data_IF_416013422099
#
_entry.id   IF_416013422099
#
_cell.length_a   1.000
_cell.length_b   1.000
_cell.length_c   1.000
_cell.angle_alpha   90.00
_cell.angle_beta   90.00
_cell.angle_gamma   90.00
#
_symmetry.space_group_name_H-M   'P 1'
#
loop_
_entity.id
_entity.type
_entity.pdbx_description
1 polymer ?
#
# COMPACT_ATOMS: atom_id res chain seq x y z
N UNK A 1 4.19 50.23 20.46
CA UNK A 1 3.36 50.30 18.95
C UNK A 1 3.83 50.27 17.35
N UNK A 2 4.97 50.52 17.16
CA UNK A 2 5.50 50.69 15.88
C UNK A 2 5.85 49.08 15.48
N UNK A 3 6.39 48.59 16.51
CA UNK A 3 6.81 47.14 15.93
C UNK A 3 5.38 46.15 15.63
N UNK A 4 4.66 46.07 17.18
CA UNK A 4 3.55 45.17 16.57
C UNK A 4 3.30 45.37 15.38
N UNK A 5 2.47 46.72 15.15
CA UNK A 5 2.19 46.39 14.03
C UNK A 5 2.81 46.25 12.76
N UNK A 6 4.24 46.50 12.49
CA UNK A 6 5.11 45.38 11.63
C UNK A 6 4.95 43.76 11.58
N UNK A 7 5.00 43.42 12.99
CA UNK A 7 4.87 41.69 13.45
C UNK A 7 3.39 41.62 12.82
N UNK A 8 2.59 42.29 13.05
CA UNK A 8 1.03 41.92 12.70
C UNK A 8 0.71 42.15 10.97
N UNK A 9 1.64 42.93 10.31
CA UNK A 9 1.72 42.52 8.77
C UNK A 9 2.48 41.61 8.28
N UNK A 10 3.39 41.72 8.75
CA UNK A 10 4.18 40.04 8.38
C UNK A 10 3.78 38.72 8.54
N UNK A 11 2.56 39.19 9.48
CA UNK A 11 2.18 37.37 9.88
C UNK A 11 0.61 37.74 9.19
N UNK A 12 0.34 38.46 8.60
CA UNK A 12 -1.08 38.50 7.58
C UNK A 12 0.07 38.38 6.59
N UNK A 13 0.72 38.49 5.73
CA UNK A 13 1.64 38.41 4.56
C UNK A 13 2.18 36.81 4.55
N UNK A 14 2.34 36.48 5.58
CA UNK A 14 2.85 34.71 5.35
C UNK A 14 1.72 34.06 5.51
N UNK A 15 0.58 34.41 6.21
CA UNK A 15 -0.83 33.56 6.46
C UNK A 15 -1.32 33.70 4.83
N UNK A 16 -1.16 34.93 4.10
CA UNK A 16 -1.50 34.96 2.66
C UNK A 16 -1.09 34.41 1.96
N UNK A 17 -0.03 34.03 1.70
CA UNK A 17 1.27 33.30 1.21
C UNK A 17 1.14 31.81 1.22
N UNK A 18 0.97 31.40 2.17
CA UNK A 18 0.24 30.03 2.96
C UNK A 18 -0.88 29.37 2.38
N UNK A 19 -1.59 30.23 2.55
CA UNK A 19 -2.87 30.23 2.02
C UNK A 19 -3.18 29.81 0.31
N UNK A 20 -2.33 30.91 -0.39
CA UNK A 20 -1.88 30.78 -1.92
C UNK A 20 -1.50 29.37 -2.11
N UNK A 21 -0.44 29.20 -1.71
CA UNK A 21 -0.13 28.06 -1.78
C UNK A 21 -0.60 26.67 -1.70
N UNK A 22 -1.31 26.79 -0.93
CA UNK A 22 -2.03 25.74 -0.92
C UNK A 22 -3.07 25.56 -1.65
N UNK A 23 -3.62 26.70 -2.03
CA UNK A 23 -4.80 26.93 -2.63
C UNK A 23 -4.28 26.60 -4.07
N UNK A 24 -3.29 26.97 -4.57
CA UNK A 24 -2.27 26.46 -5.67
C UNK A 24 -2.41 24.59 -6.10
N UNK A 25 -1.86 24.56 -4.73
CA UNK A 25 -1.72 22.93 -5.19
C UNK A 25 -2.66 21.98 -4.90
N UNK A 26 -3.98 22.53 -4.51
CA UNK A 26 -5.02 21.91 -4.45
C UNK A 26 -5.91 22.10 -6.10
N UNK A 27 -5.56 23.22 -6.54
CA UNK A 27 -5.92 23.60 -8.26
C UNK A 27 -5.35 22.47 -9.25
N UNK A 28 -3.65 21.97 -8.79
CA UNK A 28 -3.02 21.21 -9.48
C UNK A 28 -3.36 20.16 -8.93
N UNK A 29 -3.91 19.62 -7.85
CA UNK A 29 -4.61 18.10 -7.82
C UNK A 29 -5.60 17.90 -8.38
N UNK A 30 -6.43 18.95 -8.34
CA UNK A 30 -7.48 19.22 -9.34
C UNK A 30 -7.60 18.93 -10.82
N UNK A 31 -6.33 19.63 -11.25
CA UNK A 31 -6.37 19.61 -13.31
C UNK A 31 -5.53 18.63 -13.60
N UNK A 32 -4.52 18.08 -12.18
CA UNK A 32 -3.38 16.53 -12.70
C UNK A 32 -4.66 15.45 -12.29
N UNK A 33 -5.94 15.76 -12.34
CA UNK A 33 -6.18 13.94 -11.60
C UNK A 33 -5.88 13.36 -10.89
N UNK A 34 -5.25 13.93 -9.89
CA UNK A 34 -4.34 13.28 -9.04
C UNK A 34 -5.18 12.97 -7.74
N UNK A 35 -5.49 11.97 -7.31
CA UNK A 35 -6.04 11.37 -5.69
C UNK A 35 -5.01 11.84 -4.87
N UNK A 36 -5.37 12.71 -3.92
CA UNK A 36 -4.28 13.56 -2.71
C UNK A 36 -4.15 12.77 -1.44
N UNK A 37 -5.09 11.25 -1.64
CA UNK A 37 -5.06 10.35 -0.19
C UNK A 37 -3.78 9.42 -0.71
N UNK A 38 -3.04 9.52 -1.73
CA UNK A 38 -1.82 9.20 -2.12
C UNK A 38 -0.92 9.73 -1.14
N UNK A 39 -1.22 11.01 -1.37
CA UNK A 39 0.28 11.20 -0.35
C UNK A 39 -0.29 11.79 1.15
N UNK A 40 -1.49 11.64 1.50
CA UNK A 40 -1.53 11.61 2.80
C UNK A 40 -1.71 10.09 3.79
N UNK A 41 -2.01 9.29 2.70
CA UNK A 41 -1.68 8.06 3.32
C UNK A 41 -0.74 7.77 3.20
N UNK A 42 0.25 7.93 2.39
CA UNK A 42 1.71 7.25 2.29
C UNK A 42 2.43 7.03 3.11
N UNK A 43 2.38 5.31 3.21
CA UNK A 43 3.50 4.06 4.04
C UNK A 43 4.60 4.25 3.27
N UNK A 44 5.76 4.41 4.50
CA UNK A 44 7.09 3.40 3.92
C UNK A 44 7.04 2.05 4.12
N UNK A 45 5.92 1.49 4.82
CA UNK A 45 6.25 0.04 4.98
C UNK A 45 5.53 -0.31 3.18
N UNK A 46 6.67 -1.23 3.36
CA UNK A 46 6.56 -2.15 1.64
C UNK A 46 5.20 -2.72 1.65
N UNK A 47 4.65 -2.85 2.25
CA UNK A 47 2.62 -2.82 2.52
C UNK A 47 1.85 -2.11 3.16
N UNK A 48 0.97 -1.64 2.51
CA UNK A 48 -0.07 -0.59 3.04
C UNK A 48 -0.59 -1.39 4.45
N UNK A 49 -0.30 -0.59 5.53
CA UNK A 49 -1.14 -0.99 6.67
C UNK A 49 -2.35 -0.80 7.06
N UNK A 50 -2.95 -2.56 6.01
CA UNK A 50 -4.29 -2.21 5.77
C UNK A 50 -5.03 -3.46 6.10
N UNK A 51 -4.12 -4.43 7.48
CA UNK A 51 -4.72 -5.34 7.92
C UNK A 51 -4.68 -4.92 9.22
N UNK A 52 -5.87 -5.52 10.20
CA UNK A 52 -5.95 -6.04 11.47
C UNK A 52 -6.55 -7.24 12.18
N UNK A 53 -5.99 -7.71 13.23
CA UNK A 53 -6.26 -8.89 13.76
C UNK A 53 -7.74 -9.11 13.49
N UNK A 54 -7.91 -10.15 13.71
CA UNK A 54 -9.33 -11.26 13.43
C UNK A 54 -9.00 -12.61 14.21
N UNK A 55 -10.26 -13.00 14.88
CA UNK A 55 -9.99 -14.33 16.01
C UNK A 55 -10.28 -15.61 15.39
N UNK A 56 -11.36 -15.13 13.87
CA UNK A 56 -11.47 -16.60 12.89
C UNK A 56 -10.55 -16.55 12.03
N UNK A 57 -10.02 -15.44 11.58
CA UNK A 57 -9.26 -15.64 10.63
C UNK A 57 -7.40 -15.12 10.55
N UNK A 58 -7.91 -14.99 11.81
CA UNK A 58 -6.03 -14.39 12.35
C UNK A 58 -5.47 -13.23 12.17
N UNK A 59 -6.00 -12.79 10.87
CA UNK A 59 -5.90 -11.37 10.53
C UNK A 59 -6.96 -11.01 9.06
N UNK A 60 -7.84 -9.96 9.18
CA UNK A 60 -8.59 -9.29 7.72
C UNK A 60 -7.90 -7.94 7.24
N UNK A 61 -8.89 -7.39 6.30
CA UNK A 61 -8.33 -5.92 5.64
C UNK A 61 -9.35 -5.59 7.09
N UNK A 62 -8.83 -3.95 6.85
CA UNK A 62 -9.08 -3.08 7.50
C UNK A 62 -10.49 -2.58 7.01
N UNK A 63 -11.44 -2.31 7.72
CA UNK A 63 -12.95 -1.59 7.12
C UNK A 63 -12.88 0.04 7.11
N UNK A 64 -13.13 0.63 5.90
CA UNK A 64 -12.98 2.32 5.23
C UNK A 64 -11.81 2.46 5.08
N UNK A 65 -10.94 1.78 4.99
CA UNK A 65 -9.32 2.26 4.48
C UNK A 65 -9.20 2.89 3.53
N UNK A 66 -8.64 3.96 3.12
CA UNK A 66 -7.60 4.28 2.14
C UNK A 66 -6.29 4.81 2.21
N UNK A 67 -5.33 3.25 1.82
CA UNK A 67 -3.79 3.81 2.28
C UNK A 67 -3.13 3.41 0.67
N UNK A 68 -1.96 4.34 0.56
CA UNK A 68 -1.05 3.89 -0.24
C UNK A 68 -0.24 2.93 -0.20
N UNK A 69 0.35 2.03 -1.45
CA UNK A 69 1.11 0.99 -1.48
C UNK A 69 1.73 1.73 -2.06
N UNK A 70 3.23 1.76 -2.25
CA UNK A 70 4.33 2.03 -2.54
C UNK A 70 5.35 1.55 -2.99
N UNK A 71 5.97 0.74 -3.69
CA UNK A 71 7.13 0.18 -3.63
C UNK A 71 8.04 0.08 -5.02
N UNK A 72 8.99 -0.39 -4.79
CA UNK A 72 10.04 0.35 -6.12
C UNK A 72 9.49 -0.43 -7.92
N UNK A 73 8.68 -1.50 -8.04
CA UNK A 73 7.57 -1.61 -8.72
C UNK A 73 6.21 -1.15 -9.45
N UNK A 74 5.41 -0.58 -8.50
CA UNK A 74 4.54 -0.02 -8.86
C UNK A 74 3.75 1.02 -7.28
N UNK A 75 2.93 1.67 -7.81
CA UNK A 75 2.53 2.75 -6.98
C UNK A 75 0.85 2.71 -6.93
N UNK A 76 -0.23 2.13 -5.99
CA UNK A 76 -1.48 1.69 -5.99
C UNK A 76 -2.26 2.49 -4.85
N UNK A 77 -3.01 2.99 -4.88
CA UNK A 77 -3.81 3.57 -3.45
C UNK A 77 -5.23 2.28 -3.33
N UNK A 78 -4.77 1.11 -1.93
CA UNK A 78 -6.34 0.03 -1.77
C UNK A 78 -6.64 0.83 -1.02
N UNK A 79 -7.95 0.74 -1.37
CA UNK A 79 -9.44 1.21 -0.38
C UNK A 79 -9.69 0.53 0.06
N UNK A 80 -10.71 -0.06 0.56
CA UNK A 80 -11.51 -1.08 1.86
C UNK A 80 -12.71 -0.67 1.78
N UNK A 81 -13.41 -1.17 1.66
CA UNK A 81 -15.00 -1.17 1.59
C UNK A 81 -15.70 -1.13 3.42
N UNK A 82 -17.15 -0.98 3.30
CA UNK A 82 -17.46 -0.67 5.01
C UNK A 82 -17.33 -2.22 5.72
N UNK A 83 -16.93 -3.51 4.46
CA UNK A 83 -16.74 -4.79 5.17
C UNK A 83 -15.42 -5.28 5.34
N UNK A 84 -14.42 -4.24 4.76
CA UNK A 84 -13.11 -4.49 5.16
C UNK A 84 -12.55 -5.71 3.71
N UNK A 85 -13.82 -4.76 2.29
CA UNK A 85 -12.90 -5.79 1.29
C UNK A 85 -12.38 -4.78 0.57
N UNK A 86 -11.44 -4.94 0.17
CA UNK A 86 -10.53 -4.10 -1.53
C UNK A 86 -11.67 -4.53 -2.71
N UNK A 87 -12.81 -3.56 -2.40
CA UNK A 87 -13.81 -4.31 -3.49
C UNK A 87 -14.97 -2.94 -3.23
N UNK A 88 -15.57 -2.45 -4.22
CA UNK A 88 -16.50 -1.54 -4.44
C UNK A 88 -17.44 -2.17 -3.15
N UNK A 89 -18.35 -1.15 -2.45
CA UNK A 89 -19.56 -1.22 -1.73
C UNK A 89 -20.40 -2.47 -2.44
N UNK A 90 -20.71 -3.26 -1.33
CA UNK A 90 -21.38 -4.55 -1.61
C UNK A 90 -23.18 -4.38 -2.00
N UNK A 91 -23.68 -4.76 -3.16
CA UNK A 91 -24.75 -4.29 -3.64
C UNK A 91 -25.77 -5.11 -2.98
N UNK A 92 -27.04 -5.33 -2.27
CA UNK A 92 -28.07 -6.22 -3.02
C UNK A 92 -28.15 -6.28 -4.19
N UNK A 93 -28.33 -7.31 -5.14
CA UNK A 93 -28.46 -7.06 -6.34
C UNK A 93 -28.86 -8.84 -6.96
N UNK A 94 -29.60 -8.92 -8.00
CA UNK A 94 -30.30 -9.87 -8.66
C UNK A 94 -29.54 -10.65 -10.35
N UNK A 95 -28.19 -9.91 -9.98
CA UNK A 95 -27.48 -10.81 -10.67
C UNK A 95 -26.49 -11.70 -10.30
N UNK A 96 -26.23 -12.54 -11.47
CA UNK A 96 -25.28 -13.62 -11.03
C UNK A 96 -23.96 -13.57 -9.96
N UNK A 97 -23.64 -13.47 -8.76
CA UNK A 97 -23.39 -13.43 -7.39
C UNK A 97 -21.86 -14.45 -7.97
N UNK A 98 -20.36 -13.45 -8.35
CA UNK A 98 -19.67 -14.73 -8.17
C UNK A 98 -18.69 -14.22 -6.94
N UNK A 99 -18.53 -15.18 -6.09
CA UNK A 99 -17.11 -14.79 -5.16
C UNK A 99 -15.61 -15.04 -5.53
N UNK A 100 -14.61 -14.56 -5.94
CA UNK A 100 -13.42 -14.71 -5.94
C UNK A 100 -12.67 -14.89 -4.68
N UNK A 101 -12.09 -15.97 -4.38
CA UNK A 101 -11.06 -16.04 -3.24
C UNK A 101 -9.77 -16.18 -3.10
N UNK A 102 -8.94 -15.83 -2.73
CA UNK A 102 -7.05 -15.79 -3.05
C UNK A 102 -6.68 -14.97 -1.87
N UNK A 103 -5.44 -14.78 -2.43
CA UNK A 103 -4.31 -14.37 -1.70
C UNK A 103 -4.04 -12.91 -2.19
N UNK A 104 -2.64 -12.56 -2.46
CA UNK A 104 -2.27 -11.34 -3.22
C UNK A 104 -2.78 -11.26 -4.37
N UNK A 105 -2.74 -12.26 -5.16
CA UNK A 105 -2.96 -12.17 -6.59
C UNK A 105 -4.43 -11.93 -6.87
N UNK A 106 -5.05 -12.56 -6.31
CA UNK A 106 -6.40 -12.28 -5.95
C UNK A 106 -7.15 -10.90 -5.96
N UNK A 107 -5.94 -10.55 -4.66
CA UNK A 107 -6.31 -8.87 -4.19
C UNK A 107 -5.78 -7.95 -5.22
N UNK A 108 -4.85 -8.43 -5.99
CA UNK A 108 -4.46 -7.71 -7.31
C UNK A 108 -3.27 -6.58 -6.58
N UNK A 109 -2.43 -7.42 -6.11
CA UNK A 109 -0.86 -6.56 -5.72
C UNK A 109 -0.30 -5.67 -6.81
N UNK A 110 -0.50 -4.40 -6.19
CA UNK A 110 0.45 -3.47 -7.95
C UNK A 110 -0.74 -3.51 -8.92
N UNK A 111 -1.99 -3.54 -8.43
CA UNK A 111 -3.04 -3.62 -10.07
C UNK A 111 -4.19 -2.78 -9.26
N UNK A 112 -4.05 -1.75 -10.48
CA UNK A 112 -5.23 -0.35 -10.13
C UNK A 112 -6.25 -1.28 -9.85
N UNK A 113 -7.68 -0.32 -9.43
CA UNK A 113 -9.02 -0.25 -9.53
C UNK A 113 -9.44 -0.35 -11.12
N UNK A 114 -10.37 -1.38 -11.22
CA UNK A 114 -11.15 -1.65 -12.65
C UNK A 114 -9.95 -2.87 -13.23
N UNK A 115 -8.81 -2.98 -12.57
CA UNK A 115 -8.01 -3.39 -13.68
C UNK A 115 -7.54 -4.95 -13.08
N UNK A 116 -8.56 -5.64 -11.97
CA UNK A 116 -8.09 -7.05 -11.46
C UNK A 116 -9.07 -7.31 -12.60
N UNK A 117 -8.27 -8.79 -12.73
CA UNK A 117 -9.06 -9.97 -13.01
C UNK A 117 -10.80 -10.21 -13.17
N UNK A 118 -11.13 -10.33 -11.71
CA UNK A 118 -12.21 -9.84 -11.44
C UNK A 118 -13.35 -8.82 -12.19
N UNK A 119 -12.36 -7.45 -11.35
CA UNK A 119 -13.03 -6.39 -12.45
C UNK A 119 -13.16 -6.67 -14.02
N UNK A 120 -12.07 -7.58 -14.32
CA UNK A 120 -12.76 -7.55 -16.00
C UNK A 120 -13.67 -8.74 -16.76
N UNK A 121 -13.77 -9.78 -15.59
CA UNK A 121 -14.46 -10.27 -15.79
C UNK A 121 -15.90 -9.51 -15.96
N UNK A 122 -16.50 -8.92 -14.68
CA UNK A 122 -17.63 -8.52 -14.58
C UNK A 122 -17.76 -7.32 -15.58
N UNK A 123 -16.84 -6.55 -15.99
CA UNK A 123 -17.10 -6.15 -16.98
C UNK A 123 -17.38 -6.84 -18.73
N UNK A 124 -16.80 -7.55 -18.55
CA UNK A 124 -16.99 -8.87 -20.22
C UNK A 124 -18.06 -9.58 -19.88
N UNK A 125 -18.24 -9.88 -18.75
CA UNK A 125 -19.41 -10.71 -18.75
C UNK A 125 -21.36 -10.24 -18.04
N UNK A 126 -21.84 -9.99 -19.15
CA UNK A 126 -23.21 -9.45 -18.40
C UNK A 126 -24.30 -9.83 -17.65
N UNK A 127 -24.57 -9.02 -16.47
CA UNK A 127 -25.74 -9.89 -15.42
C UNK A 127 -24.61 -10.60 -14.80
N UNK A 128 -23.66 -10.82 -14.75
CA UNK A 128 -22.71 -11.07 -13.32
C UNK A 128 -22.42 -9.88 -12.62
N UNK A 129 -22.28 -10.49 -11.38
CA UNK A 129 -21.73 -9.09 -10.01
C UNK A 129 -20.53 -10.39 -9.53
N UNK A 130 -19.37 -9.50 -9.57
CA UNK A 130 -18.11 -10.17 -8.88
C UNK A 130 -17.85 -9.31 -7.30
N UNK A 131 -17.37 -10.51 -6.54
CA UNK A 131 -16.89 -10.06 -5.13
C UNK A 131 -15.51 -10.35 -4.85
N UNK A 132 -14.30 -9.47 -4.89
CA UNK A 132 -13.00 -9.54 -5.01
C UNK A 132 -12.87 -10.21 -3.22
N UNK A 133 -12.23 -11.32 -2.83
CA UNK A 133 -12.42 -11.92 -1.13
C UNK A 133 -11.04 -11.77 -1.42
N UNK A 134 -9.96 -11.41 -2.40
CA UNK A 134 -8.49 -11.61 -2.16
C UNK A 134 -7.71 -10.96 -0.75
N UNK A 135 -7.46 -11.32 -0.05
CA UNK A 135 -6.02 -11.35 1.08
C UNK A 135 -5.29 -11.41 1.07
N UNK A 136 -3.71 -10.44 1.00
CA UNK A 136 -2.60 -10.77 1.15
C UNK A 136 -2.05 -11.43 2.01
N UNK A 137 -1.00 -12.93 1.90
CA UNK A 137 -0.92 -13.48 2.47
C UNK A 137 -1.62 -14.73 3.26
N UNK A 138 -2.85 -14.88 2.49
CA UNK A 138 -3.92 -16.05 2.88
C UNK A 138 -3.34 -17.34 2.17
N UNK A 139 -3.98 -18.13 3.14
CA UNK A 139 -4.05 -19.53 2.57
C UNK A 139 -4.93 -20.09 2.78
N UNK A 140 -5.15 -21.67 2.58
CA UNK A 140 -6.47 -21.78 1.55
C UNK A 140 -7.88 -21.79 3.08
N UNK A 141 -6.89 -22.35 4.21
CA UNK A 141 -7.86 -21.95 5.24
C UNK A 141 -8.29 -21.20 5.77
N UNK A 142 -7.65 -20.25 5.66
CA UNK A 142 -8.55 -18.54 5.77
C UNK A 142 -9.58 -18.22 4.71
N UNK A 143 -9.57 -18.57 3.47
CA UNK A 143 -10.10 -17.93 2.50
C UNK A 143 -11.48 -19.54 2.60
N UNK A 144 -10.97 -20.21 3.10
CA UNK A 144 -12.27 -21.43 3.17
C UNK A 144 -13.53 -20.85 4.56
N UNK A 145 -12.55 -20.32 5.32
CA UNK A 145 -12.79 -19.59 6.92
C UNK A 145 -13.96 -18.42 6.72
N UNK A 146 -13.42 -17.51 5.61
CA UNK A 146 -13.62 -16.27 5.48
C UNK A 146 -14.99 -16.56 4.60
N UNK A 147 -15.06 -17.77 3.66
CA UNK A 147 -16.20 -17.86 3.27
C UNK A 147 -17.80 -18.32 3.92
N UNK A 148 -16.63 -19.65 4.84
CA UNK A 148 -17.64 -20.04 6.05
C UNK A 148 -18.65 -18.93 6.44
N UNK A 149 -18.16 -17.69 7.32
CA UNK A 149 -18.22 -17.14 8.28
C UNK A 149 -18.74 -15.95 7.74
N UNK A 150 -18.70 -15.60 6.63
CA UNK A 150 -19.17 -14.17 6.00
C UNK A 150 -19.59 -14.53 4.97
N UNK A 151 -18.31 -15.18 4.03
CA UNK A 151 -18.98 -15.10 2.13
C UNK A 151 -20.50 -15.71 1.67
N UNK A 152 -21.32 -16.59 3.00
CA UNK A 152 -22.15 -17.17 2.56
C UNK A 152 -23.24 -16.19 3.00
N UNK A 153 -23.39 -15.03 3.91
CA UNK A 153 -24.13 -14.09 4.27
C UNK A 153 -24.64 -13.35 2.63
N UNK A 154 -23.37 -13.40 1.56
CA UNK A 154 -23.49 -12.81 0.58
C UNK A 154 -24.30 -13.32 -0.68
N UNK A 155 -25.14 -14.33 -0.69
CA UNK A 155 -25.75 -15.65 -1.25
C UNK A 155 -24.81 -15.37 -2.15
N UNK A 156 -23.64 -15.88 -3.15
CA UNK A 156 -23.12 -16.44 -4.09
C UNK A 156 -23.91 -17.33 -4.76
N UNK A 157 -24.02 -17.20 -6.41
CA UNK A 157 -24.24 -18.21 -7.08
C UNK A 157 -23.20 -19.00 -7.44
N UNK A 158 -21.62 -18.39 -7.59
CA UNK A 158 -20.08 -19.16 -7.91
C UNK A 158 -19.10 -18.69 -6.93
N UNK A 159 -18.75 -19.46 -6.65
CA UNK A 159 -17.35 -19.43 -5.49
C UNK A 159 -16.02 -19.88 -6.54
N UNK A 160 -15.50 -18.74 -7.15
CA UNK A 160 -13.81 -19.52 -7.56
C UNK A 160 -12.74 -19.13 -6.46
N UNK A 161 -12.16 -20.24 -6.31
CA UNK A 161 -11.52 -20.43 -5.38
C UNK A 161 -9.49 -20.03 -6.39
N UNK A 162 -8.81 -19.53 -6.29
CA UNK A 162 -7.35 -18.49 -7.03
C UNK A 162 -7.01 -19.37 -6.01
N UNK A 163 -5.79 -20.42 -6.26
CA UNK A 163 -4.69 -20.93 -5.67
C UNK A 163 -3.88 -20.75 -5.64
N UNK A 164 -2.55 -20.25 -5.49
CA UNK A 164 -1.27 -20.50 -6.04
C UNK A 164 -0.30 -21.00 -4.87
N UNK A 165 0.94 -21.77 -5.39
CA UNK A 165 1.49 -22.53 -4.56
C UNK A 165 2.09 -22.05 -3.03
N UNK A 166 2.04 -20.88 -3.11
CA UNK A 166 2.40 -20.07 -1.67
C UNK A 166 1.08 -20.22 -0.98
N UNK A 167 -0.27 -20.49 -1.14
CA UNK A 167 -1.64 -20.47 -0.39
C UNK A 167 -1.59 -22.08 0.01
N UNK A 168 -1.04 -22.82 -0.37
CA UNK A 168 -1.04 -24.28 -0.11
C UNK A 168 0.24 -24.47 0.74
N UNK A 169 1.28 -24.18 0.71
CA UNK A 169 2.32 -23.97 1.86
C UNK A 169 1.49 -23.46 3.78
N UNK A 170 1.11 -22.35 3.00
CA UNK A 170 0.71 -21.32 4.17
C UNK A 170 -0.75 -22.07 5.38
N UNK A 171 -1.38 -23.25 4.37
CA UNK A 171 -2.38 -24.22 4.88
C UNK A 171 -1.81 -25.19 6.19
N UNK A 172 -0.42 -25.66 5.21
CA UNK A 172 0.75 -26.64 6.10
C UNK A 172 0.84 -26.51 7.73
N UNK A 173 1.43 -25.02 7.31
CA UNK A 173 2.02 -24.46 8.74
C UNK A 173 1.51 -24.41 10.04
N UNK A 174 -0.32 -24.58 9.71
CA UNK A 174 -1.18 -24.11 10.74
C UNK A 174 -1.81 -25.33 11.41
N UNK A 175 -2.00 -26.82 10.50
CA UNK A 175 -2.43 -28.01 10.76
C UNK A 175 -1.03 -28.94 11.59
N UNK A 176 0.03 -28.54 10.92
CA UNK A 176 1.31 -29.18 11.57
C UNK A 176 1.17 -28.69 13.38
N UNK A 177 1.44 -27.40 13.45
CA UNK A 177 1.79 -26.67 14.65
C UNK A 177 0.71 -27.15 15.84
N UNK A 178 -0.61 -27.24 15.74
CA UNK A 178 -1.22 -27.95 16.71
C UNK A 178 -0.46 -29.65 16.95
N UNK A 179 0.69 -29.82 16.39
CA UNK A 179 1.62 -30.63 16.91
C UNK A 179 2.94 -29.85 17.34
N UNK A 180 3.09 -29.52 18.61
CA UNK A 180 4.65 -29.18 19.12
C UNK A 180 5.41 -27.81 18.75
N UNK A 181 4.64 -26.99 19.48
CA UNK A 181 6.32 -25.81 19.66
C UNK A 181 6.69 -25.06 18.50
N UNK A 182 6.41 -25.06 17.65
CA UNK A 182 6.84 -23.38 16.97
C UNK A 182 5.51 -22.53 16.45
N UNK A 183 4.89 -22.13 17.67
CA UNK A 183 4.97 -20.57 18.13
C UNK A 183 6.18 -20.03 17.55
N UNK A 184 6.55 -19.52 16.45
CA UNK A 184 7.50 -18.79 16.25
C UNK A 184 6.67 -17.62 16.79
N UNK A 185 7.41 -17.04 18.54
CA UNK A 185 6.74 -15.82 18.62
C UNK A 185 7.19 -15.01 17.69
N UNK A 186 6.01 -13.91 17.17
CA UNK A 186 5.85 -12.86 16.46
C UNK A 186 6.19 -12.30 17.56
N UNK A 187 7.57 -12.24 17.14
CA UNK A 187 8.60 -10.80 17.67
C UNK A 187 7.61 -9.96 16.97
N UNK A 188 6.41 -9.36 17.77
CA UNK A 188 6.03 -8.20 17.74
C UNK A 188 7.14 -7.07 18.56
N UNK A 189 8.57 -7.05 17.60
CA UNK A 189 8.70 -5.44 17.64
C UNK A 189 7.77 -4.79 16.29
N UNK A 190 6.83 -5.11 17.18
CA UNK A 190 5.77 -3.21 17.02
C UNK A 190 7.20 -2.24 16.24
N UNK A 191 7.19 -2.32 15.21
CA UNK A 191 7.78 -1.15 14.59
C UNK A 191 7.69 0.00 14.48
N UNK A 192 6.92 0.95 15.80
CA UNK A 192 6.07 1.71 16.27
C UNK A 192 5.66 2.14 17.54
N UNK A 193 6.46 1.00 18.58
CA UNK A 193 6.93 1.58 20.46
C UNK A 193 8.11 2.39 20.54
N UNK A 194 7.98 3.12 19.79
CA UNK A 194 8.94 4.62 20.31
C UNK A 194 8.03 4.91 21.70
N UNK A 195 9.47 4.62 22.52
CA UNK A 195 8.31 5.21 23.98
C UNK A 195 8.30 6.91 23.88
N UNK A 196 6.28 6.19 24.16
CA UNK A 196 5.70 7.89 23.81
C UNK A 196 6.60 8.60 24.82
N UNK A 197 7.20 9.96 24.55
CA UNK A 197 7.62 10.93 25.15
C UNK A 197 6.59 11.88 24.93
N UNK A 198 6.11 12.16 26.06
CA UNK A 198 4.53 12.96 25.81
C UNK A 198 4.49 14.07 25.00
N UNK A 199 5.90 14.64 24.77
CA UNK A 199 5.99 15.86 23.94
C UNK A 199 5.76 15.11 22.10
N UNK A 200 6.13 14.06 21.64
CA UNK A 200 6.45 13.30 20.65
C UNK A 200 4.67 12.99 20.16
N UNK A 201 3.62 12.77 21.38
CA UNK A 201 2.21 12.23 21.03
C UNK A 201 1.80 13.61 20.52
N UNK A 202 2.68 14.99 20.60
CA UNK A 202 1.24 16.25 20.38
C UNK A 202 2.32 16.61 19.15
N UNK A 203 3.41 16.37 18.77
CA UNK A 203 4.16 16.56 17.56
C UNK A 203 3.45 15.70 16.53
N UNK A 204 2.52 14.31 16.96
CA UNK A 204 2.27 13.27 16.07
C UNK A 204 1.03 13.58 15.72
N UNK A 205 0.27 14.01 16.54
CA UNK A 205 -1.21 14.94 16.31
C UNK A 205 -1.17 15.93 15.31
N UNK A 206 -0.30 16.68 16.09
CA UNK A 206 -0.33 17.79 14.79
C UNK A 206 -0.01 17.68 13.20
N UNK A 207 1.20 17.11 12.76
CA UNK A 207 1.56 16.19 11.63
C UNK A 207 0.48 15.49 11.12
N UNK A 208 -0.10 14.29 11.56
CA UNK A 208 -1.53 13.83 11.13
C UNK A 208 -2.77 14.62 11.21
N UNK A 209 -2.91 15.78 11.51
CA UNK A 209 -3.56 17.22 11.46
C UNK A 209 -3.36 18.14 9.84
N UNK A 210 -2.13 17.95 9.87
CA UNK A 210 -1.63 18.64 8.96
C UNK A 210 -1.52 17.65 7.73
N UNK A 211 -1.43 16.55 7.54
CA UNK A 211 -1.45 15.68 6.45
C UNK A 211 -2.68 15.35 6.13
N UNK A 212 -3.83 15.85 6.75
CA UNK A 212 -5.41 15.51 6.55
C UNK A 212 -6.04 16.69 5.86
N UNK A 213 -5.46 17.83 6.72
CA UNK A 213 -5.84 18.89 6.44
C UNK A 213 -5.00 19.92 5.18
N UNK A 214 -3.99 19.72 5.21
CA UNK A 214 -3.32 20.64 3.57
C UNK A 214 -2.63 19.80 3.13
N UNK A 215 -3.01 20.04 1.84
CA UNK A 215 -2.25 19.50 0.23
C UNK A 215 -0.67 19.91 0.32
N UNK A 216 -0.60 20.67 0.54
CA UNK A 216 0.81 21.27 0.04
C UNK A 216 1.62 20.37 1.27
N UNK A 217 1.55 20.47 2.60
CA UNK A 217 2.20 19.65 3.47
C UNK A 217 2.29 18.00 3.33
N UNK A 218 1.14 17.98 2.71
CA UNK A 218 1.24 16.33 2.10
C UNK A 218 1.90 16.01 0.84
N UNK A 219 1.83 16.70 0.04
CA UNK A 219 2.76 17.24 -1.10
C UNK A 219 4.10 16.81 -0.64
N UNK A 220 4.93 17.56 -0.09
CA UNK A 220 6.02 18.31 0.19
C UNK A 220 6.85 16.90 1.06
N UNK A 221 6.00 17.09 2.59
CA UNK A 221 6.56 15.76 3.11
C UNK A 221 6.50 14.56 2.42
N UNK A 222 5.61 13.67 1.22
CA UNK A 222 6.19 12.87 0.58
C UNK A 222 7.64 13.15 -0.41
N UNK A 223 7.31 14.00 -1.12
CA UNK A 223 8.67 14.27 -1.81
C UNK A 223 9.83 14.25 -0.65
N UNK A 224 9.63 14.86 -0.26
CA UNK A 224 11.20 14.93 0.78
C UNK A 224 11.25 13.40 0.94
N UNK A 225 10.57 12.76 1.72
CA UNK A 225 10.47 11.44 1.84
C UNK A 225 11.20 10.32 0.82
N UNK A 226 10.32 10.89 -0.27
CA UNK A 226 11.31 9.79 -1.68
C UNK A 226 12.39 10.18 -1.93
N UNK A 227 12.39 11.33 -1.66
CA UNK A 227 14.16 12.22 -1.58
C UNK A 227 14.97 11.23 -0.90
N UNK A 228 14.50 11.15 0.46
CA UNK A 228 15.85 10.42 1.47
C UNK A 228 15.64 9.22 0.75
N UNK A 229 14.75 8.68 0.48
CA UNK A 229 14.97 6.87 0.19
C UNK A 229 15.67 7.11 -1.11
N UNK A 230 15.42 7.54 -2.65
CA UNK A 230 16.93 8.05 -3.53
C UNK A 230 18.01 8.02 -3.29
N UNK A 231 18.03 8.95 -1.88
CA UNK A 231 19.53 8.91 -1.88
C UNK A 231 20.27 7.70 -1.26
N UNK A 232 19.11 6.88 0.04
CA UNK A 232 19.70 6.18 0.68
C UNK A 232 20.53 4.73 -0.01
N UNK A 233 19.35 4.55 -1.11
CA UNK A 233 18.89 3.66 -2.06
C UNK A 233 20.27 3.31 -2.80
N UNK A 234 20.28 4.89 -3.31
CA UNK A 234 22.04 5.33 -4.42
C UNK A 234 23.31 5.12 -3.60
N UNK A 235 22.71 5.09 -2.41
CA UNK A 235 24.03 4.71 -1.70
C UNK A 235 24.59 3.38 -0.94
N UNK A 236 23.20 2.48 -0.61
CA UNK A 236 23.25 1.27 -0.98
C UNK A 236 23.94 0.48 -1.93
N UNK A 237 23.46 1.26 -3.22
CA UNK A 237 23.40 0.71 -4.46
C UNK A 237 25.20 0.53 -4.74
N UNK A 238 25.33 1.88 -4.26
CA UNK A 238 26.71 2.30 -4.65
C UNK A 238 28.04 1.47 -3.89
N UNK A 239 27.50 1.18 -2.63
CA UNK A 239 28.43 0.11 -1.43
C UNK A 239 28.40 -1.20 -2.22
N UNK A 240 26.79 -2.06 -2.31
CA UNK A 240 27.08 -3.09 -3.26
C UNK A 240 28.09 -3.27 -4.17
N UNK A 241 27.73 -2.34 -5.25
CA UNK A 241 28.97 -2.29 -6.56
C UNK A 241 30.12 -2.13 -6.26
N UNK A 242 30.71 -1.52 -5.53
CA UNK A 242 31.83 -1.23 -4.56
C UNK A 242 32.23 -2.28 -3.69
N UNK A 243 31.76 -2.88 -3.07
CA UNK A 243 31.92 -4.44 -2.80
C UNK A 243 32.05 -5.40 -3.99
N UNK A 244 31.41 -5.65 -5.03
CA UNK A 244 31.31 -6.15 -6.08
C UNK A 244 32.91 -6.11 -6.85
N UNK A 245 33.01 -5.26 -6.42
CA UNK A 245 34.56 -4.10 -7.73
C UNK A 245 35.61 -4.50 -7.18
N UNK A 246 35.56 -4.86 -5.58
CA UNK A 246 36.51 -5.28 -4.79
C UNK A 246 36.32 -6.40 -4.58
N UNK A 247 35.94 -7.13 -4.80
CA UNK A 247 35.39 -9.01 -4.42
C UNK A 247 35.94 -9.12 -6.11
N UNK A 248 35.70 -8.40 -6.94
CA UNK A 248 35.36 -9.13 -8.54
C UNK A 248 37.26 -8.74 -9.27
N UNK A 249 38.29 -8.75 -8.09
CA UNK A 249 39.84 -8.85 -8.99
C UNK A 249 39.50 -9.82 -10.14
N UNK A 250 38.88 -10.87 -9.84
CA UNK A 250 39.60 -11.55 -11.00
C UNK A 250 37.92 -11.72 -12.20
N UNK A 251 36.85 -10.59 -12.09
CA UNK A 251 35.78 -10.46 -13.09
C UNK A 251 35.46 -9.63 -14.02
N UNK A 252 37.12 -8.67 -13.88
CA UNK A 252 36.90 -7.46 -14.87
C UNK A 252 36.54 -7.97 -16.19
N UNK A 253 36.45 -8.83 -17.07
CA UNK A 253 36.03 -9.23 -18.39
C UNK A 253 34.95 -9.02 -18.61
N UNK A 254 33.76 -9.17 -18.06
CA UNK A 254 32.32 -9.27 -17.86
C UNK A 254 31.67 -8.07 -17.71
N UNK A 255 31.83 -6.88 -17.27
CA UNK A 255 31.23 -6.21 -16.71
C UNK A 255 31.52 -4.94 -17.93
N UNK A 256 32.17 -4.91 -18.76
CA UNK A 256 32.39 -3.86 -19.39
C UNK A 256 31.23 -4.13 -20.96
N UNK A 257 31.46 -5.72 -21.45
CA UNK A 257 30.46 -6.30 -22.02
C UNK A 257 28.86 -5.87 -21.96
N UNK A 258 28.18 -5.65 -20.72
CA UNK A 258 27.12 -5.39 -20.23
C UNK A 258 26.63 -3.68 -20.07
N UNK A 259 27.81 -3.13 -19.64
CA UNK A 259 27.45 -1.90 -19.96
C UNK A 259 26.83 -1.36 -21.64
N UNK A 260 27.88 -1.92 -22.22
CA UNK A 260 28.03 -1.76 -24.11
C UNK A 260 26.57 -2.16 -24.24
N UNK A 261 25.96 -3.19 -24.04
CA UNK A 261 24.92 -3.53 -24.55
C UNK A 261 23.69 -3.36 -23.92
N UNK A 262 23.50 -2.55 -22.94
CA UNK A 262 22.72 -1.54 -22.04
C UNK A 262 22.58 -0.32 -23.33
N UNK A 263 23.92 0.35 -22.92
CA UNK A 263 24.00 1.18 -24.01
C UNK A 263 22.98 1.28 -25.71
N UNK A 264 23.83 0.05 -26.19
CA UNK A 264 23.12 -0.44 -27.25
C UNK A 264 21.58 -0.45 -27.60
N UNK A 265 21.00 -1.10 -26.89
CA UNK A 265 19.41 -1.09 -25.99
C UNK A 265 19.03 0.14 -26.00
N UNK A 266 19.62 1.22 -24.93
CA UNK A 266 19.05 2.12 -25.08
C UNK A 266 19.32 3.47 -25.92
N UNK A 267 19.92 3.08 -27.38
CA UNK A 267 19.93 3.83 -28.55
C UNK A 267 19.06 3.23 -29.97
N UNK A 268 18.09 2.25 -29.42
CA UNK A 268 17.00 1.76 -30.27
C UNK A 268 15.31 2.39 -30.04
N UNK A 269 15.33 3.34 -29.14
CA UNK A 269 14.49 3.99 -28.91
C UNK A 269 14.37 5.47 -29.35
#
# INVERSE_FOLDING_TARGET
MKIIKKFLILLIVFISIAALIEGATRLFFRIASKDIDVYRNFSFTRRALITMPDSMLGYKLMPNVSRNAFTSDFQVIYKTNSIGLREKEIENTDKFKIIFLGDSMTFGEGVPYGSRFSDLIEKEIKGVYTINTGVPGYGIHQMCSWLRHYGMNLAPNLVICSIIPASLNRTIYKTINESSHLLIPRQDKAYGETRINHWGSYFKKMNDRLLIKSYFYSLVKVKIAIMRISLYLKERDRKVWDGIRKKGGRGNQAIDGQEEMVRKESAKV
#
